data_IF_630888384704
#
_entry.id   IF_630888384704
#
_cell.length_a   1.000
_cell.length_b   1.000
_cell.length_c   1.000
_cell.angle_alpha   90.00
_cell.angle_beta   90.00
_cell.angle_gamma   90.00
#
_symmetry.space_group_name_H-M   'P 1'
#
loop_
_entity.id
_entity.type
_entity.pdbx_description
1 polymer ?
#
# COMPACT_ATOMS: atom_id res chain seq x y z
N UNK A 1 -6.95 33.35 -22.37
CA UNK A 1 -7.29 33.08 -20.99
C UNK A 1 -6.03 31.54 -21.37
N UNK A 2 -5.45 31.50 -22.62
CA UNK A 2 -4.49 30.18 -21.96
C UNK A 2 -3.29 30.79 -22.15
N UNK A 3 -2.91 32.29 -22.38
CA UNK A 3 -1.83 33.05 -21.82
C UNK A 3 -1.81 33.39 -20.72
N UNK A 4 -2.74 33.09 -19.97
CA UNK A 4 -3.07 33.43 -18.07
C UNK A 4 -3.02 32.21 -17.44
N UNK A 5 -3.01 31.04 -18.17
CA UNK A 5 -2.86 29.39 -17.42
C UNK A 5 -1.35 29.33 -17.76
N UNK A 6 -0.86 29.51 -18.79
CA UNK A 6 0.55 29.06 -19.27
C UNK A 6 1.45 29.91 -18.25
N UNK A 7 1.24 31.54 -18.15
CA UNK A 7 1.92 32.09 -16.77
C UNK A 7 1.73 31.68 -15.75
N UNK A 8 0.46 31.51 -15.55
CA UNK A 8 0.38 30.50 -14.03
C UNK A 8 0.92 29.36 -14.05
N UNK A 9 1.26 28.76 -14.78
CA UNK A 9 2.22 27.15 -14.83
C UNK A 9 3.42 27.64 -14.53
N UNK A 10 4.07 28.67 -15.29
CA UNK A 10 5.65 29.11 -15.42
C UNK A 10 5.82 29.77 -13.81
N UNK A 11 4.65 30.37 -13.17
CA UNK A 11 5.19 31.02 -12.02
C UNK A 11 4.99 30.16 -10.71
N UNK A 12 4.19 28.61 -10.91
CA UNK A 12 4.36 27.69 -10.10
C UNK A 12 5.61 26.39 -10.64
N UNK A 13 6.10 26.97 -11.50
CA UNK A 13 7.51 26.21 -11.44
C UNK A 13 8.31 26.00 -10.45
N UNK A 14 8.60 27.00 -9.90
CA UNK A 14 9.67 27.12 -8.52
C UNK A 14 8.75 26.35 -7.58
N UNK A 15 7.66 26.99 -7.45
CA UNK A 15 7.17 26.09 -6.32
C UNK A 15 7.03 24.57 -6.20
N UNK A 16 6.70 24.17 -7.52
CA UNK A 16 6.92 22.51 -7.84
C UNK A 16 8.05 22.38 -7.92
N UNK A 17 9.07 22.75 -8.13
CA UNK A 17 10.12 22.15 -7.83
C UNK A 17 10.90 21.83 -6.33
N UNK A 18 10.52 22.91 -5.18
CA UNK A 18 10.56 22.44 -4.16
C UNK A 18 10.06 21.29 -3.27
N UNK A 19 8.76 20.74 -4.03
CA UNK A 19 8.49 19.56 -3.33
C UNK A 19 8.58 18.50 -3.55
N UNK A 20 9.45 18.61 -4.82
CA UNK A 20 10.60 17.30 -5.51
C UNK A 20 11.15 16.33 -4.33
N UNK A 21 10.76 15.34 -4.00
CA UNK A 21 11.05 14.31 -3.72
C UNK A 21 12.40 13.07 -3.86
N UNK A 22 13.73 13.02 -4.36
CA UNK A 22 14.24 11.86 -4.76
C UNK A 22 15.12 10.97 -3.80
N UNK A 23 15.58 10.01 -4.41
CA UNK A 23 16.94 9.29 -3.77
C UNK A 23 18.19 9.80 -3.74
N UNK A 24 18.09 10.63 -4.74
CA UNK A 24 19.76 11.01 -5.26
C UNK A 24 19.34 12.54 -5.96
N UNK A 25 20.97 12.75 -6.16
CA UNK A 25 20.70 14.47 -6.90
C UNK A 25 22.23 14.25 -7.12
N UNK A 26 22.78 15.38 -8.58
CA UNK A 26 23.69 15.72 -8.86
C UNK A 26 23.85 17.22 -8.36
N UNK A 27 24.90 17.91 -7.59
CA UNK A 27 25.59 19.12 -6.90
C UNK A 27 26.65 19.71 -7.80
N UNK A 28 26.63 20.98 -8.37
CA UNK A 28 27.62 21.18 -8.76
C UNK A 28 27.98 22.98 -8.03
N UNK A 29 29.14 22.99 -7.33
CA UNK A 29 29.61 24.44 -6.52
C UNK A 29 30.19 24.77 -7.38
N UNK A 30 30.44 25.93 -7.46
CA UNK A 30 31.04 27.21 -8.47
C UNK A 30 32.30 27.82 -7.24
N UNK A 31 33.54 27.55 -7.17
CA UNK A 31 34.01 28.43 -6.66
C UNK A 31 33.65 28.00 -5.06
N UNK A 32 34.24 26.64 -4.49
CA UNK A 32 33.73 26.02 -3.62
C UNK A 32 34.41 26.44 -2.35
N UNK A 33 35.69 26.99 -2.44
CA UNK A 33 36.68 27.72 -1.31
C UNK A 33 35.65 28.80 -1.01
N UNK A 34 35.94 30.21 -2.09
CA UNK A 34 35.13 31.48 -1.71
C UNK A 34 33.95 31.47 -0.81
N UNK A 35 32.90 29.87 -0.88
CA UNK A 35 31.96 29.81 -0.39
C UNK A 35 31.58 29.47 0.92
N UNK A 36 33.13 29.04 1.46
CA UNK A 36 33.56 28.17 2.49
C UNK A 36 33.28 26.79 2.82
N UNK A 37 32.85 26.19 1.58
CA UNK A 37 32.76 24.61 1.10
C UNK A 37 33.76 23.89 0.92
N UNK A 38 34.60 23.75 1.85
CA UNK A 38 35.79 22.88 1.67
C UNK A 38 35.48 21.48 1.53
N UNK A 39 35.66 20.08 1.11
CA UNK A 39 35.92 18.96 0.96
C UNK A 39 35.61 18.96 2.50
N UNK A 40 35.77 18.91 3.48
CA UNK A 40 35.90 18.56 4.84
C UNK A 40 33.96 19.23 5.00
N UNK A 41 33.83 20.26 4.49
CA UNK A 41 32.87 21.05 5.09
C UNK A 41 32.03 20.39 4.49
N UNK A 42 32.20 19.98 3.29
CA UNK A 42 30.70 19.20 2.52
C UNK A 42 30.96 17.59 2.76
N UNK A 43 31.36 17.18 3.08
CA UNK A 43 31.78 16.08 3.86
C UNK A 43 30.79 16.15 4.96
N UNK A 44 31.16 17.11 5.83
CA UNK A 44 30.95 17.23 7.67
C UNK A 44 29.23 17.69 7.25
N UNK A 45 28.89 18.44 6.49
CA UNK A 45 27.15 18.45 5.59
C UNK A 45 26.35 17.45 5.54
N UNK A 46 27.35 16.82 4.86
CA UNK A 46 26.33 15.31 4.40
C UNK A 46 26.06 14.61 5.53
N UNK A 47 27.33 13.92 5.84
CA UNK A 47 27.31 12.88 6.80
C UNK A 47 26.26 13.60 8.09
N UNK A 48 26.55 14.94 8.74
CA UNK A 48 25.73 14.97 9.60
C UNK A 48 24.27 15.70 9.81
N UNK A 49 24.01 16.05 8.25
CA UNK A 49 22.37 16.91 7.98
C UNK A 49 21.84 15.87 7.29
N UNK A 50 22.31 14.01 7.16
CA UNK A 50 21.51 13.00 6.41
C UNK A 50 21.17 12.07 7.06
N UNK A 51 20.27 11.99 7.97
CA UNK A 51 20.63 10.47 8.49
C UNK A 51 20.44 9.01 7.45
N UNK A 52 19.66 9.90 6.13
CA UNK A 52 19.83 8.40 5.28
C UNK A 52 20.53 8.74 4.15
N UNK A 53 21.89 9.33 4.71
CA UNK A 53 23.05 9.23 3.31
C UNK A 53 23.46 7.84 3.36
N UNK A 54 23.41 7.64 1.85
CA UNK A 54 23.86 6.02 1.81
C UNK A 54 25.34 6.23 1.05
N UNK A 55 25.45 6.70 0.36
CA UNK A 55 26.54 7.39 -0.20
C UNK A 55 26.92 8.56 -1.27
N UNK A 56 27.99 9.15 -1.15
CA UNK A 56 28.28 10.15 -2.09
C UNK A 56 30.25 10.16 -2.65
N UNK A 57 30.14 10.60 -3.76
CA UNK A 57 31.39 10.93 -4.29
C UNK A 57 31.31 12.14 -4.66
N UNK A 58 32.55 13.17 -4.68
CA UNK A 58 32.68 14.32 -5.29
C UNK A 58 34.23 15.14 -5.91
N UNK A 59 34.45 15.23 -6.78
CA UNK A 59 35.66 15.70 -7.57
C UNK A 59 35.68 16.86 -7.77
N UNK A 60 36.88 17.61 -7.71
CA UNK A 60 37.15 19.04 -8.46
C UNK A 60 37.70 19.04 -10.14
N UNK A 61 36.91 19.98 -10.56
CA UNK A 61 37.39 20.39 -11.82
C UNK A 61 37.45 21.77 -11.94
N UNK A 62 38.58 22.24 -12.80
CA UNK A 62 39.12 23.52 -13.00
C UNK A 62 38.39 23.82 -14.46
N UNK A 63 37.47 24.35 -14.61
CA UNK A 63 37.38 25.48 -15.97
C UNK A 63 37.50 26.67 -16.28
N UNK A 64 36.46 27.74 -16.12
CA UNK A 64 36.67 29.27 -16.33
C UNK A 64 37.18 29.82 -14.61
N UNK A 65 36.27 28.63 -14.23
CA UNK A 65 36.16 28.93 -12.24
C UNK A 65 36.71 27.50 -12.19
N UNK A 66 37.00 27.31 -10.33
CA UNK A 66 37.12 26.19 -9.82
C UNK A 66 35.71 25.99 -9.19
N UNK A 67 35.36 24.14 -9.99
CA UNK A 67 33.72 23.48 -9.65
C UNK A 67 34.25 22.42 -8.40
N UNK A 68 33.59 21.68 -7.23
CA UNK A 68 33.22 20.92 -6.85
C UNK A 68 32.05 19.81 -7.93
N UNK A 69 31.92 19.08 -8.26
CA UNK A 69 31.05 18.28 -8.74
C UNK A 69 30.60 17.38 -7.52
N UNK A 70 29.28 17.04 -7.25
CA UNK A 70 29.25 16.26 -6.19
C UNK A 70 27.85 14.99 -6.74
N UNK A 71 28.08 13.98 -6.46
CA UNK A 71 26.96 12.67 -6.51
C UNK A 71 26.46 12.63 -5.11
N UNK A 72 25.41 12.16 -4.63
CA UNK A 72 24.51 11.84 -3.30
C UNK A 72 23.63 11.16 -3.53
N UNK A 73 23.59 9.62 -2.49
CA UNK A 73 22.87 8.93 -2.65
C UNK A 73 21.78 8.74 -1.29
N UNK A 74 21.04 8.87 -0.86
CA UNK A 74 20.21 8.43 -0.32
C UNK A 74 19.23 6.79 -0.01
N UNK A 75 19.53 6.55 1.18
CA UNK A 75 18.06 5.42 1.74
C UNK A 75 16.51 5.35 2.05
N UNK A 76 15.97 6.77 1.84
CA UNK A 76 15.16 7.34 1.74
C UNK A 76 15.12 8.78 0.46
N UNK A 77 13.39 8.44 0.21
CA UNK A 77 13.53 9.68 -0.75
C UNK A 77 13.92 11.58 0.37
N UNK A 78 14.65 12.28 -0.43
CA UNK A 78 14.57 13.61 0.39
C UNK A 78 13.97 14.84 -0.47
N UNK A 79 14.03 15.23 0.10
CA UNK A 79 13.34 16.92 -0.29
C UNK A 79 13.98 18.19 -1.16
N UNK A 80 14.64 18.36 -2.67
CA UNK A 80 15.47 18.94 -2.92
C UNK A 80 15.69 20.42 -2.37
N UNK A 81 14.88 20.81 -1.86
CA UNK A 81 14.54 22.24 -0.91
C UNK A 81 15.32 21.83 0.59
N UNK A 82 15.13 20.79 1.12
CA UNK A 82 16.58 20.35 2.28
C UNK A 82 17.44 19.97 1.76
N UNK A 83 18.10 19.79 0.93
CA UNK A 83 19.41 19.79 -0.29
C UNK A 83 20.02 20.95 -0.29
N UNK A 84 18.90 21.84 -1.23
CA UNK A 84 19.23 23.56 -1.15
C UNK A 84 19.62 24.12 -0.47
N UNK A 85 18.87 23.51 0.63
CA UNK A 85 19.10 24.24 2.63
C UNK A 85 20.45 24.45 2.96
N UNK A 86 20.79 22.86 2.99
CA UNK A 86 22.41 22.67 3.20
C UNK A 86 23.50 23.38 2.08
N UNK A 87 23.16 23.25 1.35
CA UNK A 87 24.03 23.54 -0.10
C UNK A 87 23.41 24.92 -0.76
N UNK A 88 23.01 26.05 -0.79
CA UNK A 88 22.42 27.40 -0.95
C UNK A 88 23.20 27.54 -2.33
N UNK A 89 24.14 27.76 -2.65
CA UNK A 89 25.21 27.94 -3.64
C UNK A 89 25.50 26.90 -4.95
N UNK A 90 25.08 26.06 -4.44
CA UNK A 90 24.93 24.66 -5.47
C UNK A 90 24.07 24.61 -6.55
N UNK A 91 23.96 24.93 -7.44
CA UNK A 91 23.19 24.20 -8.29
C UNK A 91 23.37 22.74 -8.53
N UNK A 92 22.08 22.11 -8.10
CA UNK A 92 21.34 20.93 -7.63
C UNK A 92 20.40 20.20 -9.16
N UNK A 93 20.68 19.20 -9.71
CA UNK A 93 19.75 18.59 -10.54
C UNK A 93 19.42 17.58 -10.11
N UNK A 94 18.35 16.62 -10.28
CA UNK A 94 17.58 15.75 -9.94
C UNK A 94 18.86 14.13 -10.67
N UNK A 95 19.45 13.52 -9.88
CA UNK A 95 19.99 12.61 -10.91
C UNK A 95 19.11 11.35 -11.34
N UNK A 96 19.70 11.22 -12.65
CA UNK A 96 19.19 10.56 -14.23
C UNK A 96 20.22 9.06 -14.33
N UNK A 97 19.90 7.97 -14.36
CA UNK A 97 20.72 7.16 -14.91
C UNK A 97 20.97 6.34 -13.75
N UNK A 98 22.24 5.35 -13.94
CA UNK A 98 22.63 4.49 -12.90
C UNK A 98 23.58 5.08 -11.75
N UNK A 99 23.90 4.98 -10.55
CA UNK A 99 24.72 4.95 -10.08
C UNK A 99 26.56 5.19 -10.68
N UNK A 100 26.44 4.42 -11.28
CA UNK A 100 27.51 4.19 -12.00
C UNK A 100 28.23 5.28 -13.00
N UNK A 101 26.63 5.97 -13.78
CA UNK A 101 26.81 6.49 -14.90
C UNK A 101 26.87 8.19 -13.94
N UNK A 102 26.55 8.39 -13.36
CA UNK A 102 26.39 9.56 -12.25
C UNK A 102 27.94 9.52 -11.75
N UNK A 103 28.69 8.38 -11.46
CA UNK A 103 29.91 8.42 -10.81
C UNK A 103 30.98 9.08 -12.40
N UNK A 104 31.05 7.86 -13.29
CA UNK A 104 31.38 7.59 -14.36
C UNK A 104 30.87 9.13 -15.33
N UNK A 105 29.95 10.47 -14.90
CA UNK A 105 29.71 11.24 -15.33
C UNK A 105 30.99 12.82 -15.04
N UNK A 106 30.55 12.37 -13.50
CA UNK A 106 31.12 13.53 -12.49
C UNK A 106 33.02 12.94 -12.86
N UNK A 107 32.87 11.72 -12.86
CA UNK A 107 34.23 11.61 -13.23
C UNK A 107 34.83 11.68 -14.47
N UNK A 108 33.99 12.07 -15.23
CA UNK A 108 33.97 11.93 -16.66
C UNK A 108 35.23 11.01 -17.33
N UNK A 109 35.07 9.78 -16.58
CA UNK A 109 35.49 8.13 -17.37
C UNK A 109 34.50 8.28 -18.22
N UNK A 110 34.90 6.42 -18.68
CA UNK A 110 34.32 5.80 -19.73
C UNK A 110 33.44 6.77 -20.95
N UNK A 111 32.64 6.99 -21.75
CA UNK A 111 32.35 7.20 -22.79
C UNK A 111 32.40 8.68 -23.18
N UNK A 112 33.38 9.33 -22.28
CA UNK A 112 33.31 11.21 -21.48
C UNK A 112 35.14 10.76 -22.08
N UNK A 113 35.64 9.86 -21.70
CA UNK A 113 37.10 9.97 -22.12
C UNK A 113 38.04 10.93 -22.85
N UNK A 114 37.08 10.54 -24.04
CA UNK A 114 37.53 11.55 -25.59
C UNK A 114 37.35 12.69 -25.63
N UNK A 115 36.30 13.05 -24.53
CA UNK A 115 35.87 14.49 -25.07
C UNK A 115 36.23 15.47 -24.63
N UNK A 116 36.86 16.60 -25.07
CA UNK A 116 37.52 17.82 -24.39
C UNK A 116 37.15 18.42 -23.33
N UNK A 117 35.96 18.04 -22.40
CA UNK A 117 36.03 17.88 -21.22
C UNK A 117 36.74 17.56 -20.55
N UNK A 118 37.20 16.04 -20.63
CA UNK A 118 38.38 15.30 -19.77
C UNK A 118 39.67 15.48 -18.90
N UNK A 119 40.00 16.73 -19.81
CA UNK A 119 41.23 17.65 -19.90
C UNK A 119 41.35 18.82 -18.84
N UNK A 120 39.83 18.82 -18.05
CA UNK A 120 40.13 19.70 -17.06
C UNK A 120 39.71 19.30 -15.41
N UNK A 121 40.05 18.09 -15.40
CA UNK A 121 39.73 17.21 -13.80
C UNK A 121 41.18 17.49 -13.11
N UNK A 122 40.94 18.01 -11.83
CA UNK A 122 42.37 17.96 -11.22
C UNK A 122 42.48 16.39 -10.84
N UNK A 123 43.45 15.76 -10.86
CA UNK A 123 44.02 14.82 -10.50
C UNK A 123 44.20 14.84 -9.27
N UNK A 124 43.88 13.22 -8.32
CA UNK A 124 43.67 13.56 -6.94
C UNK A 124 42.91 14.09 -6.31
N UNK A 125 41.83 14.68 -6.61
CA UNK A 125 41.18 15.41 -5.97
C UNK A 125 39.41 14.36 -5.69
N UNK A 126 39.42 12.71 -6.42
CA UNK A 126 38.41 12.55 -6.13
C UNK A 126 38.33 11.89 -4.59
N UNK A 127 36.92 12.11 -3.92
CA UNK A 127 36.68 11.49 -2.97
C UNK A 127 35.89 10.52 -2.66
N UNK A 128 35.10 8.93 -2.14
CA UNK A 128 34.09 8.85 -1.79
C UNK A 128 33.59 8.18 -0.47
N UNK A 129 32.57 8.56 0.16
CA UNK A 129 31.97 7.45 1.24
C UNK A 129 30.99 7.24 1.27
N UNK A 130 30.70 5.97 1.87
CA UNK A 130 29.70 5.23 2.78
C UNK A 130 29.40 4.25 1.63
N UNK A 131 28.60 3.40 1.67
CA UNK A 131 27.72 2.28 0.61
C UNK A 131 27.71 2.46 -0.89
N UNK A 132 28.59 2.09 -2.02
CA UNK A 132 27.97 2.66 -3.46
C UNK A 132 26.77 1.34 -3.34
N UNK A 133 25.98 1.86 -4.08
CA UNK A 133 24.32 1.37 -4.48
C UNK A 133 24.27 -0.22 -5.18
N UNK A 134 24.33 -0.81 -4.35
CA UNK A 134 24.17 -2.32 -5.97
C UNK A 134 22.72 -2.15 -6.81
N UNK A 135 23.54 -2.11 -7.83
CA UNK A 135 22.30 -1.95 -8.96
C UNK A 135 21.59 -2.79 -9.70
N UNK A 136 20.48 -3.45 -9.62
CA UNK A 136 19.96 -4.85 -9.92
C UNK A 136 18.92 -4.80 -11.31
N UNK A 137 19.87 -4.39 -12.10
CA UNK A 137 19.77 -4.47 -13.56
C UNK A 137 21.06 -3.36 -14.17
N UNK A 138 20.87 -3.44 -15.69
CA UNK A 138 22.28 -3.26 -16.34
C UNK A 138 22.13 -1.98 -17.14
N UNK A 139 20.28 -1.89 -17.45
CA UNK A 139 19.34 -0.43 -17.62
C UNK A 139 19.22 0.58 -16.55
N UNK A 140 19.10 1.29 -16.53
CA UNK A 140 18.69 2.33 -15.65
C UNK A 140 17.33 2.78 -15.65
N UNK A 141 17.26 3.02 -16.89
CA UNK A 141 15.39 2.90 -17.21
C UNK A 141 14.61 2.13 -16.89
N UNK A 142 15.07 0.84 -17.35
CA UNK A 142 14.49 -0.12 -16.67
C UNK A 142 14.82 -0.68 -14.50
N UNK A 143 15.17 -0.34 -14.19
CA UNK A 143 15.45 0.04 -12.96
C UNK A 143 14.50 0.96 -12.40
N UNK A 144 14.42 1.91 -13.31
CA UNK A 144 13.49 3.66 -12.56
C UNK A 144 11.88 2.88 -12.80
N UNK A 145 11.37 1.87 -13.64
CA UNK A 145 10.31 1.25 -14.21
C UNK A 145 9.60 0.35 -13.39
N UNK A 146 11.01 -0.71 -12.77
CA UNK A 146 10.57 -1.56 -11.43
C UNK A 146 10.55 -0.83 -10.67
N UNK A 147 11.18 -0.06 -10.09
CA UNK A 147 11.14 0.88 -8.96
C UNK A 147 9.25 1.63 -8.92
N UNK A 148 8.78 2.12 -9.72
CA UNK A 148 7.71 2.74 -9.94
C UNK A 148 6.74 1.51 -9.82
N UNK A 149 6.98 0.64 -10.09
CA UNK A 149 6.01 -0.73 -9.92
C UNK A 149 6.08 -1.14 -8.45
N UNK A 150 6.96 -1.32 -8.24
CA UNK A 150 7.47 -1.84 -7.06
C UNK A 150 7.06 -0.88 -5.61
N UNK A 151 6.97 0.50 -5.82
CA UNK A 151 6.53 1.72 -5.18
C UNK A 151 5.02 1.58 -5.29
N UNK A 152 4.66 0.73 -6.09
CA UNK A 152 2.75 0.63 -6.23
C UNK A 152 1.87 1.44 -7.03
N UNK A 153 2.98 2.58 -7.78
CA UNK A 153 2.17 3.03 -9.26
C UNK A 153 1.37 2.27 -10.02
N UNK A 154 0.04 2.59 -10.49
CA UNK A 154 -0.38 2.41 -11.67
C UNK A 154 -0.10 2.04 -13.25
N UNK A 155 -0.28 1.51 -13.57
CA UNK A 155 0.17 1.51 -15.34
C UNK A 155 -0.60 2.78 -15.86
N UNK A 156 -1.35 3.40 -15.41
CA UNK A 156 -1.57 5.07 -15.91
C UNK A 156 -1.10 6.26 -15.44
N UNK A 157 -0.47 5.71 -13.81
CA UNK A 157 0.12 6.64 -13.11
C UNK A 157 1.68 6.67 -14.00
N UNK A 158 2.13 5.67 -14.39
CA UNK A 158 3.49 5.52 -14.98
C UNK A 158 3.53 6.01 -16.58
N UNK A 159 2.41 5.86 -16.78
CA UNK A 159 2.16 6.37 -18.45
C UNK A 159 2.33 8.17 -18.41
N UNK A 160 1.44 8.47 -17.08
CA UNK A 160 1.32 9.62 -16.94
C UNK A 160 2.81 10.41 -16.64
N UNK A 161 3.43 9.84 -15.81
CA UNK A 161 4.79 9.92 -15.47
C UNK A 161 5.78 10.30 -16.57
N UNK A 162 5.63 9.13 -17.18
CA UNK A 162 6.75 9.00 -18.69
C UNK A 162 6.05 8.14 -19.72
N UNK A 163 5.53 8.89 -20.77
CA UNK A 163 4.68 8.35 -22.02
C UNK A 163 5.50 7.71 -23.32
N UNK A 164 6.92 7.00 -22.63
CA UNK A 164 7.92 6.72 -23.09
C UNK A 164 7.25 4.92 -22.98
N UNK A 165 6.83 4.93 -21.71
CA UNK A 165 6.04 3.38 -21.23
C UNK A 165 5.41 2.68 -22.15
N UNK A 166 4.53 3.72 -23.03
CA UNK A 166 2.84 3.26 -23.70
C UNK A 166 3.31 1.87 -24.26
N UNK A 167 4.46 1.76 -25.27
CA UNK A 167 4.33 0.47 -25.50
C UNK A 167 4.44 -0.82 -24.94
N UNK A 168 4.73 -0.67 -23.61
CA UNK A 168 5.41 -1.75 -22.43
C UNK A 168 4.14 -1.71 -21.52
N UNK A 169 2.94 -0.89 -21.49
CA UNK A 169 1.69 -1.17 -20.37
C UNK A 169 1.01 -2.56 -20.29
N UNK A 170 1.26 -3.49 -21.13
CA UNK A 170 1.14 -4.82 -20.77
C UNK A 170 2.20 -5.60 -19.86
N UNK A 171 3.46 -5.71 -20.16
CA UNK A 171 4.39 -6.07 -19.13
C UNK A 171 4.50 -5.15 -17.90
N UNK A 172 3.96 -4.15 -17.91
CA UNK A 172 4.38 -3.13 -16.88
C UNK A 172 2.91 -3.82 -16.12
N UNK A 173 1.79 -4.12 -16.67
CA UNK A 173 0.81 -4.58 -15.56
C UNK A 173 1.17 -5.67 -15.40
N UNK A 174 1.54 -6.82 -16.45
CA UNK A 174 1.97 -7.96 -15.73
C UNK A 174 3.36 -8.41 -14.71
N UNK A 175 3.94 -7.33 -14.83
CA UNK A 175 5.28 -7.15 -13.82
C UNK A 175 4.01 -6.54 -12.56
N UNK A 176 3.56 -5.69 -12.23
CA UNK A 176 2.79 -4.97 -11.16
C UNK A 176 2.38 -6.68 -10.62
N UNK A 177 1.34 -7.18 -11.61
CA UNK A 177 0.39 -8.05 -10.50
C UNK A 177 1.53 -9.19 -10.36
N UNK A 178 2.56 -9.31 -10.91
CA UNK A 178 3.46 -10.85 -10.46
C UNK A 178 3.91 -9.97 -9.15
N UNK A 179 4.31 -9.06 -8.98
CA UNK A 179 4.73 -8.64 -7.68
C UNK A 179 3.77 -8.52 -6.52
N UNK A 180 3.16 -7.42 -6.84
CA UNK A 180 1.49 -7.46 -5.74
C UNK A 180 1.27 -9.08 -5.09
N UNK A 181 1.17 -10.07 -6.19
CA UNK A 181 1.16 -11.82 -5.68
C UNK A 181 1.99 -11.79 -4.38
N UNK A 182 3.11 -12.10 -5.05
CA UNK A 182 4.51 -12.36 -4.42
C UNK A 182 4.50 -11.60 -3.08
N UNK A 183 3.84 -10.50 -2.86
CA UNK A 183 4.19 -9.36 -1.29
C UNK A 183 2.92 -10.09 -1.01
N UNK A 184 1.87 -10.32 -1.12
CA UNK A 184 0.69 -10.85 -0.76
C UNK A 184 0.23 -12.44 -0.53
N UNK A 185 1.25 -13.29 -1.25
CA UNK A 185 1.12 -14.66 -1.37
C UNK A 185 1.61 -15.37 0.20
N UNK A 186 2.02 -14.50 0.93
CA UNK A 186 2.28 -15.11 2.42
C UNK A 186 0.79 -15.27 3.66
N UNK A 187 0.39 -15.83 4.81
CA UNK A 187 -0.26 -16.05 5.49
C UNK A 187 -1.03 -14.53 5.42
N UNK A 188 -2.19 -14.24 5.23
CA UNK A 188 -3.01 -13.15 5.38
C UNK A 188 -3.91 -12.92 6.88
N UNK A 189 -2.31 -12.91 7.93
CA UNK A 189 -2.96 -12.70 9.47
C UNK A 189 -3.93 -11.76 9.98
N UNK A 190 -3.65 -10.13 8.74
CA UNK A 190 -5.16 -9.17 8.87
C UNK A 190 -6.27 -9.06 8.57
N UNK A 191 -6.48 -10.65 8.00
CA UNK A 191 -7.96 -10.44 6.98
C UNK A 191 -9.01 -10.18 8.56
N UNK A 192 -9.60 -9.19 8.02
CA UNK A 192 -10.75 -8.77 8.89
C UNK A 192 -12.09 -8.78 7.35
N UNK A 193 -13.06 -9.36 7.86
CA UNK A 193 -14.48 -10.13 7.45
C UNK A 193 -15.23 -9.58 8.24
N UNK A 194 -16.06 -8.96 7.57
CA UNK A 194 -17.57 -7.86 7.86
C UNK A 194 -19.00 -8.45 7.58
N UNK A 195 -19.85 -8.85 8.38
CA UNK A 195 -21.07 -9.37 7.25
C UNK A 195 -21.86 -7.74 7.86
N UNK A 196 -22.42 -7.36 7.15
CA UNK A 196 -23.44 -5.89 6.51
C UNK A 196 -25.03 -6.84 6.11
N UNK A 197 -25.41 -6.77 7.08
CA UNK A 197 -27.27 -6.80 7.09
C UNK A 197 -27.89 -5.86 7.22
N UNK A 198 -29.28 -6.07 6.97
CA UNK A 198 -30.12 -5.01 6.76
C UNK A 198 -31.29 -5.22 5.28
N UNK A 199 -32.35 -4.15 5.47
CA UNK A 199 -33.42 -3.91 4.41
C UNK A 199 -32.19 -3.73 3.20
N UNK A 200 -33.10 -3.46 2.07
CA UNK A 200 -32.90 -2.82 0.75
C UNK A 200 -32.68 -1.34 0.91
N UNK A 201 -32.13 -0.73 0.68
CA UNK A 201 -32.05 0.92 0.08
C UNK A 201 -31.53 1.29 1.29
N UNK A 202 -31.01 1.02 2.54
CA UNK A 202 -30.69 1.36 3.82
C UNK A 202 -29.10 1.97 3.60
N UNK A 203 -28.98 2.35 2.41
CA UNK A 203 -26.77 2.54 2.64
C UNK A 203 -25.75 1.74 2.44
N UNK A 204 -26.03 0.07 2.59
CA UNK A 204 -25.05 -0.82 2.83
C UNK A 204 -24.10 -0.38 2.34
N UNK A 205 -24.51 -0.77 0.83
CA UNK A 205 -22.88 -0.81 -0.31
C UNK A 205 -22.55 0.32 -0.61
N UNK A 206 -23.60 1.31 -0.51
CA UNK A 206 -22.95 2.70 -0.55
C UNK A 206 -21.93 3.54 0.62
N UNK A 207 -22.49 3.10 1.59
CA UNK A 207 -21.20 3.30 2.63
C UNK A 207 -19.79 2.21 2.59
N UNK A 208 -19.90 1.38 1.92
CA UNK A 208 -18.78 0.24 2.01
C UNK A 208 -18.27 1.29 0.71
N UNK A 209 -18.59 1.40 -0.08
CA UNK A 209 -18.05 2.17 -1.78
C UNK A 209 -17.36 3.58 -1.72
N UNK A 210 -18.22 4.16 -0.48
CA UNK A 210 -17.47 5.77 -0.09
C UNK A 210 -16.52 5.48 0.77
N UNK A 211 -15.98 4.63 2.24
CA UNK A 211 -15.04 4.24 2.13
C UNK A 211 -13.99 3.56 2.01
N UNK A 212 -14.13 3.03 1.15
CA UNK A 212 -12.64 2.30 -0.40
C UNK A 212 -12.66 2.66 -1.33
N UNK A 213 -13.31 3.62 -2.03
CA UNK A 213 -13.19 4.04 -3.32
C UNK A 213 -13.23 2.89 -4.34
N UNK A 214 -11.75 3.50 -5.06
CA UNK A 214 -11.03 2.55 -6.35
C UNK A 214 -10.47 1.28 -5.66
N UNK A 215 -10.00 1.06 -4.31
CA UNK A 215 -9.24 0.07 -3.57
C UNK A 215 -10.77 -0.89 -3.39
N UNK A 216 -11.99 -1.14 -3.57
CA UNK A 216 -12.44 -1.76 -3.49
C UNK A 216 -13.14 -2.69 -4.81
N UNK A 217 -13.17 -4.18 -4.66
CA UNK A 217 -13.76 -4.60 -5.60
C UNK A 217 -14.90 -5.43 -5.17
N UNK A 218 -16.00 -5.64 -6.04
CA UNK A 218 -17.42 -5.74 -5.82
C UNK A 218 -18.24 -6.98 -6.70
N UNK A 219 -18.31 -7.89 -5.93
CA UNK A 219 -18.34 -9.00 -6.41
C UNK A 219 -20.27 -8.77 -6.54
N UNK A 220 -21.01 -8.61 -8.04
CA UNK A 220 -21.92 -8.51 -8.12
C UNK A 220 -22.29 -9.44 -9.49
N UNK A 221 -21.94 -10.07 -10.01
CA UNK A 221 -22.07 -11.27 -10.96
C UNK A 221 -21.63 -12.65 -10.37
N UNK A 222 -22.23 -13.71 -10.30
CA UNK A 222 -21.88 -14.48 -9.12
C UNK A 222 -21.41 -15.78 -10.67
N UNK A 223 -21.90 -15.64 -11.17
CA UNK A 223 -21.54 -16.79 -12.29
C UNK A 223 -19.64 -17.02 -12.54
N UNK A 224 -19.26 -15.34 -12.99
CA UNK A 224 -17.08 -15.47 -12.80
C UNK A 224 -16.92 -14.59 -12.22
N UNK A 225 -17.36 -15.00 -10.49
CA UNK A 225 -17.11 -13.57 -9.54
C UNK A 225 -15.85 -12.82 -9.58
N UNK A 226 -14.71 -13.77 -9.91
CA UNK A 226 -13.19 -12.87 -9.50
C UNK A 226 -12.73 -12.84 -10.66
N UNK A 227 -13.45 -12.67 -12.00
CA UNK A 227 -13.23 -12.19 -13.31
C UNK A 227 -12.19 -10.81 -13.71
N UNK A 228 -12.88 -10.01 -12.79
CA UNK A 228 -12.29 -8.61 -12.59
C UNK A 228 -11.90 -8.46 -11.74
N UNK A 229 -11.32 -9.46 -10.68
CA UNK A 229 -10.74 -9.35 -9.92
C UNK A 229 -9.10 -8.54 -9.92
N UNK A 230 -8.69 -7.71 -9.43
CA UNK A 230 -7.52 -7.24 -9.95
C UNK A 230 -6.52 -6.58 -8.43
N UNK A 231 -6.68 -7.33 -7.44
CA UNK A 231 -5.88 -7.92 -6.64
C UNK A 231 -5.91 -6.51 -5.61
N UNK A 232 -7.33 -6.12 -5.53
CA UNK A 232 -7.68 -4.84 -4.21
C UNK A 232 -7.49 -5.40 -3.33
N UNK A 233 -7.09 -4.52 -2.25
CA UNK A 233 -6.93 -4.96 -0.57
C UNK A 233 -8.40 -5.29 -0.27
N UNK A 234 -9.23 -4.75 -0.81
CA UNK A 234 -11.05 -4.52 -0.22
C UNK A 234 -11.84 -5.29 -1.10
N UNK A 235 -12.45 -6.62 -0.87
CA UNK A 235 -13.42 -7.49 -1.54
C UNK A 235 -14.85 -6.84 -0.72
N UNK A 236 -15.85 -6.80 -1.62
CA UNK A 236 -17.38 -7.03 -1.16
C UNK A 236 -17.93 -7.97 -1.83
N UNK A 237 -18.59 -8.90 -1.00
CA UNK A 237 -20.19 -10.07 -2.09
C UNK A 237 -21.18 -8.92 -1.77
N UNK A 238 -21.81 -8.73 -2.84
CA UNK A 238 -22.38 -7.52 -3.06
C UNK A 238 -23.74 -8.73 -3.13
N UNK A 239 -24.97 -7.62 -2.69
CA UNK A 239 -26.18 -8.89 -2.81
C UNK A 239 -26.08 -10.50 -2.36
N UNK A 240 -25.33 -11.14 -1.44
CA UNK A 240 -24.77 -11.96 -0.93
C UNK A 240 -25.95 -13.08 -0.46
N UNK A 241 -26.62 -13.75 -1.14
CA UNK A 241 -27.78 -14.66 -0.79
C UNK A 241 -27.02 -16.21 -0.92
N UNK A 242 -25.88 -16.85 -0.44
CA UNK A 242 -25.80 -18.20 -0.32
C UNK A 242 -25.24 -18.93 -1.75
N UNK A 243 -24.79 -17.65 -3.07
CA UNK A 243 -24.48 -17.70 -4.42
C UNK A 243 -23.15 -18.69 -4.67
N UNK A 244 -22.44 -18.86 -3.65
CA UNK A 244 -21.07 -19.54 -3.15
C UNK A 244 -21.20 -20.60 -1.72
N UNK A 245 -21.28 -21.59 -2.79
CA UNK A 245 -20.91 -22.66 -1.94
C UNK A 245 -20.48 -22.65 -0.20
N UNK A 246 -20.75 -22.85 0.74
CA UNK A 246 -20.12 -22.55 2.02
C UNK A 246 -19.09 -23.31 1.69
N UNK A 247 -18.51 -23.95 1.48
CA UNK A 247 -16.45 -24.53 1.55
C UNK A 247 -15.76 -23.39 0.56
N UNK A 248 -16.51 -22.92 -0.54
CA UNK A 248 -15.38 -22.09 -1.00
C UNK A 248 -15.62 -20.64 -0.72
N UNK A 249 -16.93 -20.46 0.10
CA UNK A 249 -16.40 -19.38 1.14
C UNK A 249 -15.30 -18.74 2.37
N UNK A 250 -15.93 -20.63 2.91
CA UNK A 250 -14.54 -20.86 3.58
C UNK A 250 -12.90 -20.72 3.11
N UNK A 251 -13.29 -21.04 2.48
CA UNK A 251 -11.65 -21.04 1.48
C UNK A 251 -10.89 -19.76 1.15
N UNK A 252 -12.14 -18.57 0.85
CA UNK A 252 -12.41 -17.15 0.38
C UNK A 252 -11.94 -16.32 1.50
N UNK A 253 -12.50 -16.81 2.82
CA UNK A 253 -12.26 -16.06 3.93
C UNK A 253 -11.52 -16.71 4.79
N UNK A 254 -10.48 -17.61 4.41
CA UNK A 254 -9.30 -17.87 5.12
C UNK A 254 -8.00 -17.31 5.02
N UNK A 255 -6.94 -17.44 6.53
CA UNK A 255 -6.27 -16.94 6.64
C UNK A 255 -4.83 -17.29 5.63
N UNK A 256 -4.71 -18.45 4.69
CA UNK A 256 -4.08 -19.45 3.89
C UNK A 256 -4.47 -18.33 2.53
N UNK A 257 -3.15 -18.83 1.61
CA UNK A 257 -3.15 -17.99 0.35
C UNK A 257 -4.04 -18.74 -0.42
N UNK A 258 -5.36 -18.51 -1.49
CA UNK A 258 -6.08 -19.23 -1.74
C UNK A 258 -5.91 -18.74 -3.46
N UNK A 259 -6.14 -19.14 -4.54
CA UNK A 259 -7.20 -19.02 -5.70
C UNK A 259 -7.93 -19.23 -5.88
N UNK A 260 -8.64 -17.68 -6.73
CA UNK A 260 -10.05 -17.17 -6.99
C UNK A 260 -10.36 -17.89 -8.26
N UNK A 261 -10.74 -18.71 -8.97
CA UNK A 261 -11.18 -19.18 -10.69
C UNK A 261 -11.55 -18.17 -10.95
N UNK A 262 -11.48 -18.24 -12.15
CA UNK A 262 -11.72 -17.37 -13.06
C UNK A 262 -11.90 -18.01 -14.49
N UNK A 263 -12.14 -17.35 -15.49
CA UNK A 263 -12.41 -18.30 -17.01
C UNK A 263 -10.95 -18.32 -17.76
N UNK A 264 -10.13 -17.06 -17.77
CA UNK A 264 -8.94 -17.19 -18.33
C UNK A 264 -7.85 -17.90 -17.40
N UNK A 265 -7.45 -17.44 -16.35
CA UNK A 265 -6.30 -17.29 -15.12
C UNK A 265 -7.17 -17.35 -14.11
N UNK A 266 -6.28 -18.38 -13.05
CA UNK A 266 -7.11 -18.10 -11.55
C UNK A 266 -6.16 -16.65 -11.28
N UNK A 267 -7.06 -15.81 -10.20
CA UNK A 267 -6.65 -14.92 -9.28
C UNK A 267 -5.92 -15.41 -8.06
N UNK A 268 -5.21 -15.16 -7.66
CA UNK A 268 -4.76 -14.76 -5.88
C UNK A 268 -5.67 -13.87 -5.43
N UNK A 269 -6.36 -14.49 -4.17
CA UNK A 269 -7.30 -13.43 -3.30
C UNK A 269 -5.72 -12.78 -2.21
N UNK A 270 -5.52 -11.31 -2.61
CA UNK A 270 -4.58 -10.60 -2.05
C UNK A 270 -5.56 -9.61 -0.66
N UNK A 271 -6.76 -9.50 -0.91
CA UNK A 271 -7.78 -9.08 0.37
C UNK A 271 -7.32 -8.87 1.64
N UNK A 272 -7.28 -8.00 2.17
CA UNK A 272 -7.16 -8.12 4.31
C UNK A 272 -8.98 -7.82 4.38
N UNK A 273 -9.56 -7.38 3.41
CA UNK A 273 -10.64 -6.94 3.84
C UNK A 273 -11.89 -7.78 3.20
N UNK A 274 -12.79 -8.43 3.85
CA UNK A 274 -14.02 -8.67 3.11
C UNK A 274 -15.50 -8.16 3.93
N UNK A 275 -16.15 -7.63 3.14
CA UNK A 275 -17.51 -7.39 3.23
C UNK A 275 -18.34 -8.61 3.08
N UNK A 276 -19.02 -9.07 3.52
CA UNK A 276 -20.50 -9.59 3.03
C UNK A 276 -21.97 -9.18 3.24
N UNK A 277 -21.86 -8.31 1.52
CA UNK A 277 -23.79 -7.85 2.43
C UNK A 277 -24.48 -8.64 1.62
N UNK A 278 -25.84 -8.76 2.37
CA UNK A 278 -26.67 -9.51 2.44
C UNK A 278 -27.99 -8.87 2.84
N UNK A 279 -28.94 -8.99 2.06
CA UNK A 279 -30.33 -8.87 3.02
C UNK A 279 -31.13 -9.96 4.65
N UNK A 280 -30.35 -10.85 3.98
CA UNK A 280 -30.60 -11.64 5.39
C UNK A 280 -29.49 -11.34 6.45
N UNK A 281 -30.36 -11.45 7.77
CA UNK A 281 -29.33 -11.83 8.78
C UNK A 281 -28.61 -13.21 8.98
N UNK A 282 -27.24 -13.06 9.36
CA UNK A 282 -26.19 -14.03 9.03
C UNK A 282 -26.90 -15.39 9.79
N UNK A 283 -27.44 -15.83 10.72
CA UNK A 283 -28.23 -16.66 11.19
C UNK A 283 -29.17 -17.35 9.83
N UNK A 284 -30.18 -16.37 9.06
CA UNK A 284 -30.64 -17.09 8.16
C UNK A 284 -29.77 -17.50 6.44
N UNK A 285 -28.67 -17.44 6.61
CA UNK A 285 -27.51 -18.03 5.65
C UNK A 285 -27.09 -19.58 5.84
N UNK A 286 -27.06 -19.82 4.70
CA UNK A 286 -26.84 -21.39 4.62
C UNK A 286 -27.21 -22.44 5.51
N UNK A 287 -28.86 -22.21 5.47
CA UNK A 287 -29.56 -22.99 6.62
C UNK A 287 -29.52 -24.23 6.54
N UNK A 288 -29.31 -25.01 5.19
CA UNK A 288 -28.85 -25.95 4.86
C UNK A 288 -27.83 -27.06 5.69
N UNK A 289 -26.68 -26.52 5.79
CA UNK A 289 -25.40 -27.12 6.49
C UNK A 289 -26.18 -26.83 8.12
N UNK A 290 -26.72 -25.78 8.36
CA UNK A 290 -27.42 -26.14 9.76
C UNK A 290 -27.80 -26.95 10.02
N UNK A 291 -28.81 -27.69 9.45
CA UNK A 291 -30.49 -28.25 9.73
C UNK A 291 -30.00 -29.77 8.73
N UNK A 292 -29.37 -29.61 7.88
CA UNK A 292 -28.81 -31.14 7.31
C UNK A 292 -27.83 -31.70 7.56
N UNK A 293 -27.29 -31.97 8.90
CA UNK A 293 -25.98 -32.43 10.01
C UNK A 293 -25.00 -32.17 9.46
N UNK A 294 -24.49 -31.09 9.39
CA UNK A 294 -23.29 -30.55 9.26
C UNK A 294 -22.74 -28.76 9.75
N UNK A 295 -23.20 -28.67 10.88
CA UNK A 295 -23.29 -27.56 11.77
C UNK A 295 -21.81 -27.33 11.85
N UNK A 296 -20.94 -28.37 11.81
CA UNK A 296 -19.48 -27.81 12.11
C UNK A 296 -18.70 -26.98 10.97
N UNK A 297 -19.17 -27.50 9.27
CA UNK A 297 -19.04 -26.50 8.59
C UNK A 297 -19.37 -24.79 8.81
N UNK A 298 -21.21 -25.13 9.24
CA UNK A 298 -21.51 -23.21 9.77
C UNK A 298 -20.42 -23.04 10.90
N UNK A 299 -20.30 -23.47 11.98
CA UNK A 299 -19.69 -22.99 12.83
C UNK A 299 -17.80 -22.43 12.59
N UNK A 300 -17.58 -22.99 11.37
CA UNK A 300 -16.40 -23.26 10.80
C UNK A 300 -16.77 -21.55 9.92
N UNK A 301 -17.86 -21.07 9.63
CA UNK A 301 -17.99 -19.74 8.81
C UNK A 301 -17.79 -18.91 9.85
N UNK A 302 -18.89 -18.74 11.00
CA UNK A 302 -19.19 -17.77 11.95
C UNK A 302 -17.88 -17.59 12.67
N UNK A 303 -16.74 -18.26 12.78
CA UNK A 303 -15.44 -18.55 13.63
C UNK A 303 -14.71 -17.25 12.33
N UNK A 304 -14.93 -16.96 11.42
CA UNK A 304 -14.39 -16.36 9.91
C UNK A 304 -15.08 -15.01 9.79
N UNK A 305 -15.96 -14.88 10.39
CA UNK A 305 -16.84 -13.07 10.12
C UNK A 305 -16.27 -12.95 12.08
N UNK A 306 -15.75 -11.50 11.81
CA UNK A 306 -15.18 -10.52 12.99
C UNK A 306 -15.84 -9.66 13.00
N UNK A 307 -16.53 -9.35 12.52
CA UNK A 307 -17.59 -8.08 13.07
C UNK A 307 -19.24 -8.10 12.65
N UNK A 308 -19.83 -8.21 12.49
CA UNK A 308 -21.82 -7.78 12.08
C UNK A 308 -21.99 -6.48 12.27
N UNK A 309 -22.50 -5.51 10.92
CA UNK A 309 -23.04 -4.56 11.14
C UNK A 309 -24.19 -4.70 10.52
N UNK A 310 -25.35 -4.06 11.09
CA UNK A 310 -26.90 -4.19 10.97
C UNK A 310 -27.38 -2.81 10.67
N UNK A 311 -27.74 -2.67 9.07
CA UNK A 311 -28.46 -1.31 8.86
C UNK A 311 -30.24 -1.30 9.07
N UNK A 312 -30.85 -0.55 10.10
CA UNK A 312 -32.00 -0.48 10.32
C UNK A 312 -32.67 0.28 9.19
N UNK A 313 -34.06 0.33 9.17
CA UNK A 313 -34.76 0.80 8.16
C UNK A 313 -35.18 2.31 8.33
N UNK A 314 -34.50 2.90 9.53
CA UNK A 314 -34.76 4.19 10.43
C UNK A 314 -33.03 4.70 9.69
N UNK A 315 -32.00 4.58 9.17
CA UNK A 315 -31.00 4.65 8.89
C UNK A 315 -30.03 4.48 9.94
N UNK A 316 -30.01 3.97 11.84
CA UNK A 316 -29.80 3.48 12.10
C UNK A 316 -28.42 2.56 12.02
N UNK A 317 -27.16 2.37 11.79
CA UNK A 317 -26.03 1.30 12.25
C UNK A 317 -25.77 0.73 12.90
N UNK A 318 -26.34 -0.28 13.52
CA UNK A 318 -25.40 -0.71 14.71
C UNK A 318 -24.12 -2.21 14.34
N UNK A 319 -23.07 -2.01 15.35
CA UNK A 319 -21.78 -2.57 14.88
C UNK A 319 -21.89 -3.51 15.91
N UNK A 320 -21.52 -5.00 15.54
CA UNK A 320 -20.98 -5.58 16.61
C UNK A 320 -19.67 -6.15 17.05
N UNK A 321 -18.77 -6.03 17.35
CA UNK A 321 -17.04 -6.41 17.46
C UNK A 321 -17.22 -7.75 17.33
N UNK A 322 -18.51 -8.64 17.06
CA UNK A 322 -18.03 -10.19 17.25
C UNK A 322 -19.17 -10.65 16.61
N UNK A 323 -19.45 -11.83 16.16
CA UNK A 323 -20.61 -13.09 16.06
C UNK A 323 -21.20 -13.07 17.52
N UNK A 324 -20.54 -13.49 18.20
CA UNK A 324 -21.13 -13.61 19.51
C UNK A 324 -21.82 -12.85 20.21
N UNK A 325 -20.98 -11.56 20.19
CA UNK A 325 -21.96 -10.35 20.50
C UNK A 325 -23.19 -10.11 19.71
N UNK A 326 -23.06 -10.38 18.73
CA UNK A 326 -24.27 -10.44 17.88
C UNK A 326 -25.30 -10.98 18.04
N UNK A 327 -24.79 -12.52 17.97
CA UNK A 327 -25.84 -13.22 18.26
C UNK A 327 -27.05 -13.55 19.62
N UNK A 328 -26.13 -12.92 20.89
CA UNK A 328 -26.54 -12.63 22.06
C UNK A 328 -27.56 -11.18 22.07
N UNK A 329 -27.40 -10.16 21.22
CA UNK A 329 -28.12 -9.55 20.85
C UNK A 329 -29.31 -8.97 21.85
N UNK A 330 -30.26 -10.15 21.48
CA UNK A 330 -31.43 -10.35 22.70
C UNK A 330 -31.46 -10.68 23.70
N UNK A 331 -30.04 -10.85 24.45
CA UNK A 331 -29.97 -11.60 25.78
C UNK A 331 -29.82 -10.22 26.49
N UNK A 332 -31.09 -9.49 26.89
CA UNK A 332 -30.61 -8.43 28.03
C UNK A 332 -30.77 -9.26 29.52
N UNK A 333 -29.75 -8.87 30.14
CA UNK A 333 -30.12 -9.52 31.74
C UNK A 333 -31.14 -8.75 32.32
N UNK A 334 -32.29 -9.06 32.47
CA UNK A 334 -32.78 -8.13 34.25
C UNK A 334 -31.93 -8.66 35.17
N UNK A 335 -31.46 -7.63 35.79
CA UNK A 335 -31.30 -7.91 37.44
C UNK A 335 -32.71 -8.24 37.73
N UNK A 336 -33.09 -9.49 38.48
CA UNK A 336 -34.60 -9.84 38.82
C UNK A 336 -34.25 -8.48 40.18
N UNK A 337 -35.31 -7.88 40.56
CA UNK A 337 -36.05 -7.32 41.67
C UNK A 337 -35.50 -7.91 43.02
N UNK A 338 -35.34 -7.86 43.92
CA UNK A 338 -35.30 -9.27 44.99
C UNK A 338 -36.42 -9.19 45.59
N UNK A 339 -37.54 -8.76 45.24
CA UNK A 339 -38.59 -8.69 46.21
C UNK A 339 -39.75 -10.24 44.93
N UNK A 340 -39.04 -10.46 43.89
CA UNK A 340 -40.12 -11.42 43.12
C UNK A 340 -39.64 -12.24 43.27
N UNK A 341 -40.64 -13.41 44.25
CA UNK A 341 -40.64 -14.49 44.75
C UNK A 341 -40.35 -15.39 43.44
N UNK A 342 -39.82 -16.25 43.32
CA UNK A 342 -40.04 -17.24 42.22
C UNK A 342 -41.61 -18.14 42.46
N UNK A 343 -42.26 -18.48 40.86
CA UNK A 343 -43.24 -18.99 40.65
C UNK A 343 -43.78 -20.64 41.36
N UNK A 344 -42.39 -21.08 41.65
CA UNK A 344 -42.66 -22.73 42.40
C UNK A 344 -42.15 -22.53 43.81
N UNK A 345 -42.96 -22.73 44.17
CA UNK A 345 -43.54 -22.88 45.92
C UNK A 345 -41.92 -23.99 46.05
N UNK A 346 -40.75 -23.84 47.22
CA UNK A 346 -39.95 -24.90 47.48
C UNK A 346 -40.93 -26.01 48.45
N UNK A 347 -41.45 -26.86 48.00
CA UNK A 347 -42.32 -28.27 48.47
C UNK A 347 -41.04 -28.73 49.75
N UNK A 348 -40.50 -27.80 50.81
CA UNK A 348 -40.52 -28.70 51.43
C UNK A 348 -40.91 -30.25 52.61
N UNK A 349 -41.27 -30.86 51.72
CA UNK A 349 -41.58 -32.53 52.05
C UNK A 349 -41.19 -33.48 51.72
N UNK A 350 -40.29 -33.67 51.42
CA UNK A 350 -39.67 -35.08 51.17
C UNK A 350 -39.10 -35.56 52.59
N UNK A 351 -39.76 -35.87 53.26
CA UNK A 351 -39.51 -37.02 54.86
C UNK A 351 -38.41 -38.02 54.00
N UNK A 352 -36.84 -38.04 54.43
CA UNK A 352 -36.46 -38.84 54.28
C UNK A 352 -36.79 -40.46 55.34
N UNK A 353 -37.09 -41.32 54.78
CA UNK A 353 -37.36 -42.25 55.41
C UNK A 353 -36.24 -42.96 55.67
N UNK A 354 -35.32 -43.20 56.82
CA UNK A 354 -33.93 -43.82 56.58
C UNK A 354 -34.33 -45.76 56.74
N UNK A 355 -33.95 -45.62 55.34
CA UNK A 355 -34.01 -47.54 55.45
C UNK A 355 -33.03 -48.19 56.51
N UNK A 356 -33.04 -49.06 57.45
CA UNK A 356 -31.86 -50.06 58.13
C UNK A 356 -30.98 -49.98 58.54
#
# INVERSE_FOLDING_TARGET
MRNKIVKGLIEKEPELKSTIQRFAYQLTINNPVDHGFSHEEIKSKLINGFTTLKYFCMVDEKGTCDHTHIYVVFTSRVRLSKVKKSFPCAHIEVAHGTAQQNVDYITKRGRWKDTEKAETQIPGTYEEWGTFPRQAGINPEWEALYRMIDDGMSPAEIIQYNNDYLPNVDLIAKVRQMLTIEKNKAVRLELRVIYVWGATGTGKTRGIVEAHGSDLYRVTDYTHPFDSYNYTDTICFDEFHGQISLPNMLDYLDIYPTELPSRYSNKFACYTTAYIVSNLPLEEQYKEYQTGGDPHTYKAWLRRIHEVWYYAEDGTVTKYDSVDAYLKRNEEFHAVESDVKPPFKEDKDSEVHPNE
#
